data_IF_153845861284
#
_entry.id   IF_153845861284
#
_cell.length_a   1.000
_cell.length_b   1.000
_cell.length_c   1.000
_cell.angle_alpha   90.00
_cell.angle_beta   90.00
_cell.angle_gamma   90.00
#
_symmetry.space_group_name_H-M   'P 1'
#
loop_
_entity.id
_entity.type
_entity.pdbx_description
1 polymer ?
#
# COMPACT_ATOMS: atom_id res chain seq x y z
N UNK A 1 26.08 -49.95 -38.80
CA UNK A 1 25.21 -48.96 -38.48
C UNK A 1 24.02 -49.26 -37.38
N UNK A 2 23.60 -49.09 -36.43
CA UNK A 2 23.84 -48.38 -35.40
C UNK A 2 23.36 -49.76 -34.20
N UNK A 3 24.40 -50.21 -33.37
CA UNK A 3 23.41 -51.26 -32.31
C UNK A 3 24.12 -50.75 -30.79
N UNK A 4 23.72 -49.66 -30.43
CA UNK A 4 24.04 -49.48 -29.04
C UNK A 4 23.46 -48.70 -28.46
N UNK A 5 21.94 -48.17 -28.65
CA UNK A 5 20.82 -47.17 -27.65
C UNK A 5 20.23 -48.09 -27.16
N UNK A 6 21.15 -49.12 -26.12
CA UNK A 6 20.81 -49.83 -24.91
C UNK A 6 21.75 -49.70 -23.77
N UNK A 7 22.32 -49.12 -23.31
CA UNK A 7 22.86 -49.13 -22.12
C UNK A 7 21.44 -48.41 -21.00
N UNK A 8 20.89 -49.49 -20.29
CA UNK A 8 20.05 -49.73 -19.49
C UNK A 8 20.54 -48.44 -18.22
N UNK A 9 19.95 -47.06 -18.38
CA UNK A 9 19.88 -46.05 -17.11
C UNK A 9 19.69 -46.71 -16.34
N UNK A 10 20.67 -47.20 -15.26
CA UNK A 10 20.32 -48.25 -14.06
C UNK A 10 19.34 -46.78 -12.99
N UNK A 11 18.15 -47.06 -13.03
CA UNK A 11 17.05 -45.96 -12.39
C UNK A 11 17.80 -46.64 -11.28
N UNK A 12 18.53 -45.53 -10.64
CA UNK A 12 18.61 -45.33 -8.89
C UNK A 12 17.29 -44.72 -8.04
N UNK A 13 16.08 -45.25 -8.16
CA UNK A 13 14.92 -45.32 -7.56
C UNK A 13 14.78 -44.86 -6.50
N UNK A 14 15.69 -43.43 -5.81
CA UNK A 14 15.22 -42.94 -4.23
C UNK A 14 14.18 -42.24 -4.25
N UNK A 15 13.07 -42.72 -4.15
CA UNK A 15 12.20 -42.21 -3.18
C UNK A 15 12.25 -41.41 -2.48
N UNK A 16 11.49 -40.14 -2.62
CA UNK A 16 11.08 -39.23 -1.26
C UNK A 16 10.35 -40.07 -0.26
N UNK A 17 11.05 -40.15 1.34
CA UNK A 17 10.29 -40.66 2.11
C UNK A 17 8.97 -39.52 2.68
N UNK A 18 7.77 -40.05 3.01
CA UNK A 18 6.87 -39.41 3.72
C UNK A 18 7.43 -38.53 4.66
N UNK A 19 8.39 -39.28 5.55
CA UNK A 19 8.96 -38.31 6.60
C UNK A 19 9.83 -37.28 6.37
N UNK A 20 10.46 -37.25 5.76
CA UNK A 20 11.24 -35.95 5.12
C UNK A 20 10.18 -34.70 4.78
N UNK A 21 9.38 -35.35 3.97
CA UNK A 21 8.27 -34.35 3.60
C UNK A 21 7.30 -33.78 5.06
N UNK A 22 7.28 -34.64 5.52
CA UNK A 22 6.87 -34.20 7.08
C UNK A 22 7.25 -32.80 8.10
N UNK A 23 8.83 -33.59 7.91
CA UNK A 23 9.58 -32.62 8.65
C UNK A 23 9.42 -31.32 7.97
N UNK A 24 9.93 -31.29 7.39
CA UNK A 24 9.79 -29.92 5.84
C UNK A 24 8.91 -29.28 6.31
N UNK A 25 7.77 -29.49 5.91
CA UNK A 25 5.97 -28.72 6.65
C UNK A 25 5.93 -28.16 7.99
N UNK A 26 6.51 -29.47 8.28
CA UNK A 26 6.60 -28.98 9.67
C UNK A 26 7.27 -28.02 10.68
N UNK A 27 8.49 -27.37 9.39
CA UNK A 27 9.70 -26.27 10.18
C UNK A 27 9.06 -25.13 8.94
N UNK A 28 8.32 -25.18 8.00
CA UNK A 28 7.87 -24.46 7.45
C UNK A 28 6.55 -23.55 8.30
N UNK A 29 5.92 -24.36 8.52
CA UNK A 29 4.47 -24.24 9.86
C UNK A 29 5.27 -23.14 10.71
N UNK A 30 6.04 -23.93 11.41
CA UNK A 30 6.92 -23.00 12.81
C UNK A 30 7.44 -21.39 12.02
N UNK A 31 7.84 -21.42 10.87
CA UNK A 31 8.62 -20.07 10.40
C UNK A 31 7.14 -19.36 10.00
N UNK A 32 6.50 -19.90 9.24
CA UNK A 32 5.21 -19.16 8.55
C UNK A 32 4.59 -18.37 9.68
N UNK A 33 4.42 -18.63 11.32
CA UNK A 33 3.75 -18.30 12.59
C UNK A 33 4.29 -17.16 12.85
N UNK A 34 5.59 -16.79 12.60
CA UNK A 34 6.11 -15.91 12.98
C UNK A 34 6.20 -14.81 11.59
N UNK A 35 6.50 -15.09 10.66
CA UNK A 35 6.62 -14.57 9.68
C UNK A 35 5.56 -13.53 9.35
N UNK A 36 4.14 -14.51 8.99
CA UNK A 36 2.96 -14.09 8.73
C UNK A 36 2.44 -12.61 9.42
N UNK A 37 2.50 -12.90 10.77
CA UNK A 37 2.19 -11.71 11.74
C UNK A 37 3.14 -10.51 11.59
N UNK A 38 4.23 -10.60 11.72
CA UNK A 38 5.03 -9.90 11.18
C UNK A 38 5.31 -8.97 10.02
N UNK A 39 5.24 -9.69 9.03
CA UNK A 39 4.67 -9.23 7.71
C UNK A 39 4.14 -8.27 7.63
N UNK A 40 2.25 -8.84 8.07
CA UNK A 40 1.37 -8.38 7.70
C UNK A 40 1.75 -6.99 8.93
N UNK A 41 2.23 -6.24 9.72
CA UNK A 41 2.05 -5.26 10.87
C UNK A 41 3.33 -4.52 9.20
N UNK A 42 4.45 -4.78 9.05
CA UNK A 42 5.26 -3.91 8.35
C UNK A 42 4.69 -3.56 7.12
N UNK A 43 3.45 -4.57 6.32
CA UNK A 43 2.94 -3.97 4.92
C UNK A 43 1.88 -2.67 5.71
N UNK A 44 1.11 -3.33 6.61
CA UNK A 44 0.29 -1.92 7.47
C UNK A 44 1.05 -0.85 7.87
N UNK A 45 2.37 -0.57 8.46
CA UNK A 45 3.01 0.79 8.56
C UNK A 45 3.92 1.26 7.25
N UNK A 46 3.96 0.07 6.34
CA UNK A 46 4.65 0.66 4.86
C UNK A 46 3.20 1.92 4.49
N UNK A 47 1.89 0.77 4.33
CA UNK A 47 1.02 1.37 3.76
C UNK A 47 0.32 2.95 4.49
N UNK A 48 0.46 2.84 5.89
CA UNK A 48 0.28 4.43 6.82
C UNK A 48 1.53 5.26 6.23
N UNK A 49 2.54 4.83 6.43
CA UNK A 49 3.49 5.70 6.05
C UNK A 49 3.41 6.64 4.48
N UNK A 50 3.13 5.81 3.41
CA UNK A 50 2.68 6.17 2.44
C UNK A 50 1.62 6.71 2.08
N UNK A 51 0.66 6.66 2.75
CA UNK A 51 -0.68 7.52 3.07
C UNK A 51 -0.23 8.86 3.84
N UNK A 52 0.09 8.86 4.79
CA UNK A 52 0.82 10.15 5.47
C UNK A 52 1.50 10.64 4.35
N UNK A 53 2.42 10.56 3.80
CA UNK A 53 3.04 11.40 2.64
C UNK A 53 2.47 11.54 1.42
N UNK A 54 1.43 11.11 1.26
CA UNK A 54 0.46 11.20 0.17
C UNK A 54 -0.10 12.87 0.60
N UNK A 55 -0.67 12.76 1.18
CA UNK A 55 -1.46 13.60 1.88
C UNK A 55 -0.82 15.01 2.19
N UNK A 56 0.42 14.94 2.70
CA UNK A 56 1.43 15.59 3.06
C UNK A 56 1.54 16.73 1.09
N UNK A 57 1.71 15.66 0.54
CA UNK A 57 2.28 16.22 -0.76
C UNK A 57 0.78 16.87 -1.54
N UNK A 58 -0.16 16.48 -1.06
CA UNK A 58 -1.54 17.02 -1.56
C UNK A 58 -1.73 18.52 -0.89
N UNK A 59 -1.38 18.28 0.59
CA UNK A 59 -1.36 19.90 1.28
C UNK A 59 -0.36 21.05 0.64
N UNK A 60 1.24 20.21 0.19
CA UNK A 60 2.09 21.20 -0.56
C UNK A 60 1.18 21.52 -1.63
N UNK A 61 0.43 20.78 -2.01
CA UNK A 61 -0.68 21.30 -3.81
C UNK A 61 -1.16 22.14 -3.68
N UNK A 62 -2.28 22.40 -2.54
CA UNK A 62 -3.09 22.98 -2.33
C UNK A 62 -2.68 24.44 -1.93
N UNK A 63 -1.29 24.52 -0.42
CA UNK A 63 -0.88 25.39 -0.62
C UNK A 63 -0.39 26.33 -1.81
N UNK A 64 0.48 25.84 -2.37
CA UNK A 64 0.98 26.30 -3.80
C UNK A 64 -0.60 26.89 -4.48
N UNK A 65 -1.60 26.42 -4.74
CA UNK A 65 -3.02 26.61 -5.41
C UNK A 65 -3.45 27.82 -4.56
N UNK A 66 -3.45 27.85 -2.94
CA UNK A 66 -4.01 29.02 -2.17
C UNK A 66 -3.16 30.07 -2.80
N UNK A 67 -1.87 30.21 -3.14
CA UNK A 67 -0.99 31.29 -2.78
C UNK A 67 -1.05 31.94 -4.35
N UNK A 68 -1.68 31.19 -5.69
CA UNK A 68 -1.74 31.69 -6.77
C UNK A 68 -3.17 32.66 -6.94
N UNK A 69 -3.92 31.59 -6.35
CA UNK A 69 -5.66 32.33 -6.54
C UNK A 69 -6.18 32.70 -5.17
N UNK A 70 -5.54 33.41 -4.62
CA UNK A 70 -6.05 34.53 -3.25
C UNK A 70 -7.41 33.67 -2.50
N UNK A 71 -7.39 32.87 -2.04
CA UNK A 71 -8.36 32.83 -0.52
C UNK A 71 -9.51 32.25 -1.52
N UNK A 72 -9.34 31.27 -2.42
CA UNK A 72 -10.82 31.14 -3.21
C UNK A 72 -11.24 29.74 -2.58
N UNK A 73 -12.51 29.52 -2.35
CA UNK A 73 -12.93 27.92 -1.09
C UNK A 73 -13.48 27.15 -2.30
N UNK A 74 -12.72 26.13 -2.05
CA UNK A 74 -12.50 25.06 -3.38
C UNK A 74 -12.76 23.88 -2.51
N UNK A 75 -13.48 22.84 -3.02
CA UNK A 75 -14.18 21.51 -2.49
C UNK A 75 -13.93 20.85 -4.09
N UNK A 76 -13.04 19.73 -4.16
CA UNK A 76 -13.08 18.34 -4.96
C UNK A 76 -13.53 17.21 -4.41
N UNK A 77 -14.39 16.84 -5.65
CA UNK A 77 -14.63 15.10 -5.17
C UNK A 77 -13.67 14.31 -5.00
N UNK A 78 -12.93 14.46 -6.27
CA UNK A 78 -11.76 13.37 -6.51
C UNK A 78 -10.33 14.79 -6.68
N UNK A 79 -9.23 14.44 -6.33
CA UNK A 79 -7.81 14.64 -6.71
C UNK A 79 -7.41 13.69 -8.02
N UNK A 80 -7.91 13.37 -9.12
CA UNK A 80 -7.72 12.54 -10.10
C UNK A 80 -7.00 13.14 -11.53
N UNK A 81 -6.37 14.45 -11.46
CA UNK A 81 -5.82 15.12 -12.68
C UNK A 81 -6.94 14.93 -13.73
N UNK A 82 -8.35 15.02 -13.68
CA UNK A 82 -9.19 15.84 -14.39
C UNK A 82 -9.49 17.00 -14.56
N UNK A 83 -10.37 17.74 -15.38
CA UNK A 83 -10.17 19.01 -15.82
C UNK A 83 -11.02 19.66 -14.16
N UNK A 84 -11.71 18.60 -13.66
CA UNK A 84 -12.71 19.06 -12.37
C UNK A 84 -11.84 19.60 -11.30
N UNK A 85 -10.39 18.48 -11.25
CA UNK A 85 -9.35 18.56 -10.01
C UNK A 85 -8.85 20.07 -10.29
N UNK A 86 -8.99 20.64 -9.14
CA UNK A 86 -8.43 21.95 -8.80
C UNK A 86 -7.01 21.95 -8.58
N UNK A 87 -6.10 21.30 -8.18
CA UNK A 87 -4.65 20.86 -7.78
C UNK A 87 -4.23 20.21 -8.96
N UNK A 88 -4.77 20.11 -10.17
CA UNK A 88 -3.82 19.19 -11.59
C UNK A 88 -3.06 20.04 -11.74
N UNK A 89 -3.15 21.09 -11.96
CA UNK A 89 -1.61 21.82 -12.51
C UNK A 89 -0.55 22.10 -11.36
N UNK A 90 -0.58 21.68 -10.45
CA UNK A 90 0.21 21.39 -9.00
C UNK A 90 0.74 20.53 -8.42
N UNK A 91 0.21 18.92 -9.01
CA UNK A 91 -0.13 17.51 -8.96
C UNK A 91 0.53 17.11 -10.57
N UNK A 92 1.72 16.22 -10.45
CA UNK A 92 2.48 15.61 -11.77
C UNK A 92 1.57 14.53 -11.90
N UNK A 93 1.54 13.47 -10.59
CA UNK A 93 0.53 12.42 -10.26
C UNK A 93 0.17 12.54 -9.70
N UNK A 94 -1.32 12.23 -9.57
CA UNK A 94 -2.45 12.49 -8.07
C UNK A 94 -1.86 11.23 -7.97
N UNK A 95 -1.84 11.23 -6.62
CA UNK A 95 -1.74 9.84 -5.77
C UNK A 95 -3.07 9.31 -5.46
N UNK A 96 -2.95 7.94 -4.78
CA UNK A 96 -3.61 7.09 -4.58
C UNK A 96 -4.04 6.74 -3.59
N UNK A 97 -4.62 6.21 -2.88
CA UNK A 97 -4.84 5.79 -1.15
C UNK A 97 -4.43 4.43 -1.50
N UNK A 98 -3.28 4.06 -0.41
CA UNK A 98 -2.51 2.89 -0.32
C UNK A 98 -3.21 2.13 0.04
N UNK A 99 -3.58 0.77 -0.47
CA UNK A 99 -4.72 -0.46 0.19
C UNK A 99 -3.43 -0.68 1.62
N UNK A 100 -4.52 -1.50 2.72
CA UNK A 100 -3.68 -2.18 3.83
C UNK A 100 -3.52 -1.08 4.37
N UNK A 101 -3.64 -0.15 4.93
CA UNK A 101 -3.57 1.02 6.01
C UNK A 101 -4.20 0.62 7.35
N UNK A 102 -4.95 -0.17 7.43
CA UNK A 102 -5.98 -1.13 8.28
C UNK A 102 -6.48 0.12 9.32
N UNK A 103 -6.74 1.24 8.95
CA UNK A 103 -7.67 2.44 9.82
C UNK A 103 -8.95 2.44 9.08
N UNK A 104 -9.69 2.76 10.25
CA UNK A 104 -11.04 2.99 9.55
C UNK A 104 -11.50 4.33 9.51
N UNK A 105 -11.09 5.15 9.21
CA UNK A 105 -10.91 6.72 8.91
C UNK A 105 -10.41 6.50 7.05
N UNK A 106 -9.71 5.33 7.54
CA UNK A 106 -9.47 5.48 5.52
C UNK A 106 -10.21 3.96 4.95
N UNK A 107 -11.06 4.89 3.71
CA UNK A 107 -12.05 3.98 3.04
C UNK A 107 -11.09 3.76 2.40
N UNK A 108 -10.51 1.91 2.09
CA UNK A 108 -9.40 1.52 1.41
C UNK A 108 -9.95 0.58 -0.02
N UNK A 109 -10.67 1.93 -0.63
CA UNK A 109 -11.08 0.79 -2.19
C UNK A 109 -9.78 1.22 -2.79
N UNK A 110 -9.15 0.25 -4.03
CA UNK A 110 -7.94 0.51 -5.11
C UNK A 110 -8.38 1.38 -5.91
N UNK A 111 -7.42 2.01 -5.75
CA UNK A 111 -7.69 3.43 -6.83
C UNK A 111 -8.29 5.10 -6.38
N UNK A 112 -8.91 4.39 -5.04
CA UNK A 112 -9.40 5.64 -4.64
C UNK A 112 -8.83 6.92 -4.59
N UNK A 113 -9.00 8.00 -4.93
CA UNK A 113 -8.19 9.15 -5.07
C UNK A 113 -8.31 10.11 -3.62
N UNK A 114 -7.96 11.05 -2.93
CA UNK A 114 -8.49 12.10 -2.15
C UNK A 114 -8.83 13.23 -2.95
N UNK A 115 -9.64 13.69 -1.74
CA UNK A 115 -10.47 14.80 -1.75
C UNK A 115 -9.89 15.53 -1.05
N UNK A 116 -9.96 16.82 -1.45
CA UNK A 116 -9.12 17.79 -1.13
C UNK A 116 -10.83 19.38 -0.84
N UNK A 117 -10.67 19.78 0.31
CA UNK A 117 -11.54 20.96 0.82
C UNK A 117 -10.24 21.91 1.47
N UNK A 118 -10.87 22.82 0.73
CA UNK A 118 -9.98 25.04 1.08
C UNK A 118 -11.27 25.31 1.85
N UNK A 119 -11.63 25.82 2.76
CA UNK A 119 -12.21 26.75 3.28
C UNK A 119 -11.34 27.73 4.01
N UNK A 120 -11.48 28.89 3.73
CA UNK A 120 -10.74 29.97 5.19
C UNK A 120 -9.24 30.17 4.53
N UNK A 121 -8.94 29.58 3.43
CA UNK A 121 -7.59 29.28 3.86
C UNK A 121 -6.65 28.07 4.50
N UNK A 122 -7.95 27.67 4.85
CA UNK A 122 -7.43 26.30 5.92
C UNK A 122 -8.13 24.88 4.82
N UNK A 123 -6.79 23.74 4.47
CA UNK A 123 -6.51 22.85 3.74
C UNK A 123 -6.80 21.54 4.84
N UNK A 124 -8.03 20.88 3.90
CA UNK A 124 -8.18 19.07 4.73
C UNK A 124 -8.78 18.85 3.51
N UNK A 125 -7.71 17.86 3.92
CA UNK A 125 -7.34 16.21 3.01
C UNK A 125 -8.16 15.01 3.67
N UNK A 126 -9.10 14.51 2.61
CA UNK A 126 -9.81 13.33 3.08
C UNK A 126 -9.33 12.05 2.09
N UNK A 127 -9.34 10.85 2.58
CA UNK A 127 -9.22 10.95 3.78
C UNK A 127 -7.71 11.56 4.79
N UNK A 128 -7.91 11.60 6.38
CA UNK A 128 -6.87 12.60 6.60
C UNK A 128 -5.99 11.84 7.23
N UNK A 129 -4.73 12.30 7.28
CA UNK A 129 -3.36 11.34 8.13
C UNK A 129 -3.61 10.67 8.88
N UNK A 130 -3.07 9.57 9.29
CA UNK A 130 -3.37 8.63 10.02
C UNK A 130 -2.31 8.94 11.44
N UNK A 131 -2.61 8.91 12.74
CA UNK A 131 -1.79 9.66 13.42
C UNK A 131 -0.28 8.27 13.67
N UNK A 132 0.75 8.89 13.78
CA UNK A 132 2.13 7.48 13.73
C UNK A 132 1.94 7.19 15.56
N UNK A 133 1.38 7.95 16.34
CA UNK A 133 1.66 7.69 17.74
C UNK A 133 1.58 6.15 17.71
N UNK A 134 2.27 4.96 18.47
CA UNK A 134 2.06 3.86 18.78
C UNK A 134 1.16 3.94 20.21
N UNK A 135 -0.02 4.39 20.04
CA UNK A 135 -0.79 4.31 21.69
C UNK A 135 -1.67 5.15 22.26
N UNK A 136 -2.40 5.67 21.02
CA UNK A 136 -3.23 6.95 21.64
C UNK A 136 -4.49 6.10 21.51
N UNK A 137 -5.05 5.40 21.26
CA UNK A 137 -6.05 4.65 21.32
C UNK A 137 -6.61 3.98 22.82
N UNK A 138 -6.32 4.49 23.80
CA UNK A 138 -6.66 4.76 25.37
C UNK A 138 -6.44 5.64 25.90
N UNK A 139 -7.41 6.50 26.23
CA UNK A 139 -8.19 7.40 27.19
C UNK A 139 -9.50 7.24 27.08
#
# INVERSE_FOLDING_TARGET
MIKWIGKKLKDDNRGFTLIELVVVIAILAILAAIAIPRYQASRKRAAISAHNANVRTIEGAANMYIADNEDSDVTSEEINGGDSDPLKDYLQDPPVVPKGTGDSNVEEKEGEFYTVEITDGEITVIPEKVSDEPGSEES
#
